data_IF_850519940137
#
_entry.id   IF_850519940137
#
_cell.length_a   1.000
_cell.length_b   1.000
_cell.length_c   1.000
_cell.angle_alpha   90.00
_cell.angle_beta   90.00
_cell.angle_gamma   90.00
#
_symmetry.space_group_name_H-M   'P 1'
#
loop_
_entity.id
_entity.type
_entity.pdbx_description
1 polymer ?
#
# COMPACT_ATOMS: atom_id res chain seq x y z
N UNK A 1 -11.04 -7.40 -21.50
CA UNK A 1 -10.49 -7.18 -22.60
C UNK A 1 -9.18 -6.17 -22.50
N UNK A 2 -9.27 -5.29 -20.99
CA UNK A 2 -8.14 -3.76 -21.13
C UNK A 2 -6.90 -4.73 -20.55
N UNK A 3 -7.14 -5.85 -19.45
CA UNK A 3 -6.18 -6.66 -18.77
C UNK A 3 -5.43 -7.49 -19.65
N UNK A 4 -5.99 -8.28 -20.96
CA UNK A 4 -5.29 -8.78 -22.15
C UNK A 4 -4.69 -8.12 -22.84
N UNK A 5 -5.30 -6.71 -23.05
CA UNK A 5 -4.52 -5.74 -23.94
C UNK A 5 -3.28 -5.13 -23.66
N UNK A 6 -3.66 -4.55 -22.45
CA UNK A 6 -2.14 -4.27 -22.04
C UNK A 6 -1.50 -4.25 -20.67
N UNK A 7 -1.77 -5.52 -20.17
CA UNK A 7 -0.95 -6.19 -19.17
C UNK A 7 0.20 -7.31 -19.77
N UNK A 8 0.32 -7.53 -20.94
CA UNK A 8 1.29 -8.41 -21.74
C UNK A 8 2.91 -7.00 -21.86
N UNK A 9 2.46 -5.95 -21.64
CA UNK A 9 3.49 -5.36 -21.90
C UNK A 9 3.81 -4.39 -20.18
N UNK A 10 2.51 -4.35 -19.52
CA UNK A 10 2.67 -3.62 -18.27
C UNK A 10 3.16 -4.70 -17.15
N UNK A 11 3.15 -6.08 -17.62
CA UNK A 11 3.16 -6.97 -16.28
C UNK A 11 3.02 -6.38 -14.98
N UNK A 12 1.80 -5.81 -15.04
CA UNK A 12 0.69 -5.59 -13.74
C UNK A 12 0.32 -6.66 -12.53
N UNK A 13 0.09 -7.86 -13.35
CA UNK A 13 -1.04 -9.21 -13.11
C UNK A 13 0.18 -10.22 -12.88
N UNK A 14 0.30 -10.98 -11.63
CA UNK A 14 1.24 -12.92 -11.35
C UNK A 14 -0.13 -13.62 -11.99
N UNK A 15 -1.40 -13.23 -11.91
CA UNK A 15 -2.47 -14.24 -11.93
C UNK A 15 -3.77 -13.42 -12.24
N UNK A 16 -4.56 -14.06 -13.27
CA UNK A 16 -5.77 -13.45 -13.66
C UNK A 16 -6.86 -14.45 -13.33
N UNK A 17 -8.22 -14.06 -12.41
CA UNK A 17 -8.94 -15.28 -12.72
C UNK A 17 -10.43 -14.72 -13.38
N UNK A 18 -10.20 -14.65 -14.64
CA UNK A 18 -11.09 -14.42 -15.26
C UNK A 18 -12.29 -15.10 -15.29
N UNK A 19 -12.38 -16.14 -15.32
CA UNK A 19 -13.58 -17.32 -15.46
C UNK A 19 -13.96 -17.30 -13.96
N UNK A 20 -13.66 -17.26 -13.31
CA UNK A 20 -14.27 -17.12 -11.72
C UNK A 20 -14.63 -15.54 -11.20
N UNK A 21 -14.23 -14.50 -12.01
CA UNK A 21 -14.46 -13.09 -11.69
C UNK A 21 -15.75 -12.82 -12.88
N UNK A 22 -15.65 -13.80 -14.25
CA UNK A 22 -17.29 -13.60 -15.05
C UNK A 22 -18.12 -13.80 -14.42
N UNK A 23 -18.21 -15.26 -13.69
CA UNK A 23 -19.06 -15.58 -12.62
C UNK A 23 -19.82 -14.82 -11.56
N UNK A 24 -19.00 -14.49 -10.57
CA UNK A 24 -19.10 -13.47 -10.00
C UNK A 24 -19.81 -12.28 -10.35
N UNK A 25 -19.64 -11.51 -11.47
CA UNK A 25 -20.21 -10.63 -11.93
C UNK A 25 -21.64 -10.98 -12.34
N UNK A 26 -22.04 -12.43 -12.86
CA UNK A 26 -22.79 -12.28 -13.46
C UNK A 26 -23.84 -11.94 -12.45
N UNK A 27 -23.38 -13.24 -11.42
CA UNK A 27 -24.30 -13.69 -10.05
C UNK A 27 -24.37 -12.22 -9.19
N UNK A 28 -23.54 -10.91 -9.14
CA UNK A 28 -23.89 -9.46 -8.78
C UNK A 28 -25.00 -9.30 -9.63
N UNK A 29 -24.69 -8.66 -10.91
CA UNK A 29 -25.72 -8.35 -11.95
C UNK A 29 -26.95 -8.74 -11.46
N UNK A 30 -27.37 -10.17 -11.24
CA UNK A 30 -28.88 -10.62 -11.11
C UNK A 30 -29.45 -10.36 -9.34
N UNK A 31 -28.12 -10.56 -8.37
CA UNK A 31 -29.01 -9.79 -7.52
C UNK A 31 -29.15 -8.47 -7.20
N UNK A 32 -28.29 -7.67 -7.56
CA UNK A 32 -28.82 -5.98 -7.88
C UNK A 32 -29.99 -6.14 -8.67
N UNK A 33 -30.10 -6.80 -9.58
CA UNK A 33 -31.21 -6.48 -10.17
C UNK A 33 -32.73 -6.97 -9.46
N UNK A 34 -32.55 -7.71 -8.98
CA UNK A 34 -33.21 -8.59 -7.81
C UNK A 34 -33.24 -7.77 -6.48
N UNK A 35 -32.95 -6.80 -6.56
CA UNK A 35 -33.01 -5.74 -5.38
C UNK A 35 -32.32 -6.20 -4.15
N UNK A 36 -30.93 -7.15 -4.21
CA UNK A 36 -30.16 -7.82 -3.55
C UNK A 36 -28.51 -6.42 -3.17
N UNK A 37 -28.96 -5.42 -3.37
CA UNK A 37 -27.57 -4.54 -3.71
C UNK A 37 -27.10 -3.99 -2.03
N UNK A 38 -25.73 -4.79 -2.58
CA UNK A 38 -25.02 -4.90 -0.68
C UNK A 38 -24.12 -3.58 -0.56
N UNK A 39 -24.23 -2.65 -1.39
CA UNK A 39 -23.45 -1.14 -1.50
C UNK A 39 -22.58 -0.54 -2.45
N UNK A 40 -22.04 0.01 -2.50
CA UNK A 40 -20.75 0.75 -3.32
C UNK A 40 -19.76 0.13 -3.83
N UNK A 41 -19.75 -0.90 -3.20
CA UNK A 41 -18.39 -2.37 -4.08
C UNK A 41 -19.20 -3.29 -4.56
N UNK A 42 -20.49 -3.40 -4.75
CA UNK A 42 -21.21 -4.89 -4.70
C UNK A 42 -21.06 -4.60 -6.85
N UNK A 43 -20.49 -5.80 -7.55
CA UNK A 43 -19.83 -6.08 -8.62
C UNK A 43 -18.43 -5.25 -9.09
N UNK A 44 -17.95 -4.50 -7.68
CA UNK A 44 -16.68 -4.13 -8.74
C UNK A 44 -15.62 -4.55 -8.69
N UNK A 45 -14.50 -4.59 -9.72
CA UNK A 45 -13.51 -5.24 -9.55
C UNK A 45 -12.28 -5.22 -8.76
N UNK A 46 -12.03 -6.06 -8.20
CA UNK A 46 -10.57 -5.22 -7.11
C UNK A 46 -9.26 -6.38 -7.17
N UNK A 47 -8.30 -5.81 -7.43
CA UNK A 47 -6.99 -6.66 -7.60
C UNK A 47 -6.40 -6.30 -6.21
N UNK A 48 -5.44 -7.82 -5.52
CA UNK A 48 -5.08 -7.49 -4.39
C UNK A 48 -3.62 -8.05 -5.00
N UNK A 49 -2.61 -6.99 -4.37
CA UNK A 49 -1.16 -7.64 -4.09
C UNK A 49 -0.65 -8.57 -3.67
N UNK A 50 0.44 -9.46 -4.47
CA UNK A 50 0.66 -11.15 -3.95
C UNK A 50 1.18 -11.40 -2.69
N UNK A 51 0.64 -10.44 -1.69
CA UNK A 51 1.14 -10.64 -0.35
C UNK A 51 -0.71 -10.77 1.10
N UNK A 52 -1.38 -10.66 -0.05
CA UNK A 52 -2.81 -11.19 0.02
C UNK A 52 -3.16 -12.48 0.10
N UNK A 53 -3.56 -12.83 1.14
CA UNK A 53 -4.38 -14.78 1.09
C UNK A 53 -5.47 -14.74 0.31
N UNK A 54 -5.80 -15.71 -0.51
CA UNK A 54 -7.31 -15.60 -0.81
C UNK A 54 -7.33 -17.49 -0.94
N UNK A 55 -8.26 -17.46 -0.09
CA UNK A 55 -9.13 -19.02 0.26
C UNK A 55 -8.38 -19.58 -1.60
N UNK A 56 -7.55 -21.17 -1.53
CA UNK A 56 -7.77 -22.03 -2.50
C UNK A 56 -6.88 -20.93 -3.91
N UNK A 57 -6.05 -19.89 -3.52
CA UNK A 57 -5.17 -18.94 -4.36
C UNK A 57 -3.44 -19.13 -3.89
N UNK A 58 -3.01 -18.87 -5.09
CA UNK A 58 -1.19 -19.07 -4.64
C UNK A 58 -0.97 -17.64 -4.35
N UNK A 59 -0.54 -17.33 -3.30
CA UNK A 59 0.55 -16.40 -2.70
C UNK A 59 1.79 -16.26 -2.35
N UNK A 60 2.71 -15.85 -3.32
CA UNK A 60 3.95 -15.90 -3.56
C UNK A 60 5.35 -15.08 -2.43
N UNK A 61 4.54 -13.95 -2.68
CA UNK A 61 5.46 -13.01 -2.02
C UNK A 61 6.15 -12.35 -3.35
N UNK A 62 5.66 -12.48 -4.98
CA UNK A 62 6.07 -12.20 -5.77
C UNK A 62 7.83 -13.09 -5.94
N UNK A 63 8.01 -13.98 -5.26
CA UNK A 63 9.04 -14.92 -5.39
C UNK A 63 9.26 -16.47 -5.33
N UNK A 64 9.82 -16.82 -6.04
CA UNK A 64 10.77 -18.46 -6.55
C UNK A 64 10.17 -18.85 -5.23
N UNK A 65 10.81 -18.77 -3.73
CA UNK A 65 10.54 -18.91 -2.43
C UNK A 65 9.37 -19.64 -1.99
N UNK A 66 8.21 -19.18 -2.55
CA UNK A 66 6.63 -19.56 -1.71
C UNK A 66 6.16 -19.99 -3.05
N UNK A 67 6.89 -20.42 -4.36
CA UNK A 67 5.96 -20.59 -5.25
C UNK A 67 5.64 -22.26 -5.08
N UNK A 68 4.09 -22.17 -4.97
CA UNK A 68 3.37 -23.34 -4.61
C UNK A 68 2.95 -23.12 -3.79
N UNK A 69 2.82 -22.19 -2.90
CA UNK A 69 1.97 -21.92 -1.73
C UNK A 69 0.42 -21.37 -1.71
N UNK A 70 0.14 -22.35 -1.63
CA UNK A 70 -1.40 -21.96 -1.43
C UNK A 70 -2.08 -21.64 -0.22
N UNK A 71 -2.76 -20.51 -0.46
CA UNK A 71 -3.49 -20.28 1.12
C UNK A 71 -4.13 -20.75 1.53
N UNK A 72 -4.97 -21.44 2.71
CA UNK A 72 -5.86 -22.04 3.15
C UNK A 72 -6.93 -21.36 3.79
N UNK A 73 -7.03 -19.84 3.68
CA UNK A 73 -8.32 -19.39 4.12
C UNK A 73 -8.07 -17.72 3.27
N UNK A 74 -9.25 -17.01 3.47
CA UNK A 74 -8.82 -15.65 2.32
C UNK A 74 -8.30 -15.00 4.36
N UNK A 75 -7.54 -14.05 3.68
CA UNK A 75 -7.18 -12.87 4.62
C UNK A 75 -8.36 -11.83 4.92
N UNK A 76 -8.29 -11.48 6.04
CA UNK A 76 -9.45 -10.62 6.65
C UNK A 76 -9.53 -9.58 5.84
N UNK A 77 -9.27 -8.66 4.80
CA UNK A 77 -9.19 -7.50 3.81
C UNK A 77 -9.75 -8.31 2.63
N UNK A 78 -9.68 -9.87 1.97
CA UNK A 78 -10.14 -10.43 1.37
C UNK A 78 -11.72 -10.96 1.58
N UNK A 79 -11.85 -11.24 2.40
CA UNK A 79 -13.06 -11.39 3.34
C UNK A 79 -14.11 -10.70 3.80
N UNK A 80 -13.86 -9.14 4.26
CA UNK A 80 -14.37 -8.04 3.76
C UNK A 80 -14.93 -7.43 2.84
N UNK A 81 -14.07 -7.70 1.40
CA UNK A 81 -13.87 -7.34 0.07
C UNK A 81 -15.29 -8.06 -0.13
N UNK A 82 -15.29 -9.86 -0.43
CA UNK A 82 -16.14 -10.91 -0.83
C UNK A 82 -17.35 -10.36 0.39
N UNK A 83 -17.35 -10.05 1.20
CA UNK A 83 -18.64 -9.88 2.26
C UNK A 83 -19.19 -8.18 1.55
N UNK A 84 -18.77 -7.68 1.10
CA UNK A 84 -19.15 -6.24 0.45
C UNK A 84 -19.60 -6.84 -0.84
N UNK A 85 -19.79 -7.66 -1.12
CA UNK A 85 -19.84 -7.92 -2.76
C UNK A 85 -19.18 -7.84 -4.03
N UNK A 86 -17.51 -6.97 -4.07
CA UNK A 86 -16.74 -6.74 -4.44
C UNK A 86 -15.78 -8.12 -5.27
N UNK A 87 -15.34 -7.91 -6.50
CA UNK A 87 -14.83 -9.21 -6.97
C UNK A 87 -13.71 -9.33 -7.25
N UNK A 88 -12.81 -10.36 -6.14
CA UNK A 88 -11.75 -10.70 -6.71
C UNK A 88 -10.97 -11.04 -8.14
N UNK A 89 -10.47 -9.97 -8.45
CA UNK A 89 -10.30 -10.47 -10.03
C UNK A 89 -8.46 -11.19 -10.23
N UNK A 90 -7.61 -10.73 -9.27
CA UNK A 90 -6.30 -11.98 -9.59
C UNK A 90 -5.23 -11.42 -8.59
N UNK A 91 -4.35 -11.57 -8.94
CA UNK A 91 -3.19 -11.21 -8.09
C UNK A 91 -1.91 -10.40 -8.94
N UNK A 92 -1.57 -8.89 -7.81
CA UNK A 92 -0.90 -7.97 -8.66
C UNK A 92 0.85 -8.15 -8.23
N UNK A 93 1.04 -7.58 -9.05
CA UNK A 93 3.13 -8.05 -9.24
C UNK A 93 3.35 -6.78 -8.41
N UNK A 94 4.32 -7.66 -7.79
CA UNK A 94 4.97 -6.28 -6.73
C UNK A 94 6.60 -6.76 -6.51
N UNK A 95 7.33 -6.02 -5.85
CA UNK A 95 8.99 -6.37 -5.19
C UNK A 95 8.78 -7.76 -4.40
N UNK A 96 9.84 -8.35 -4.71
CA UNK A 96 9.91 -9.84 -4.51
C UNK A 96 10.03 -9.48 -2.55
N UNK A 97 8.84 -9.83 -1.73
CA UNK A 97 8.51 -9.93 -0.67
C UNK A 97 8.71 -8.20 -0.21
N UNK A 98 7.73 -7.35 -0.92
CA UNK A 98 7.37 -6.37 -0.62
C UNK A 98 8.85 -5.20 -0.62
N UNK A 99 10.22 -6.09 -0.09
CA UNK A 99 11.76 -5.38 0.37
C UNK A 99 12.34 -4.70 -1.02
N UNK A 100 11.20 -3.72 -1.14
CA UNK A 100 12.29 -2.65 -2.23
C UNK A 100 11.21 -1.49 -2.90
N UNK A 101 11.72 -0.82 -3.67
CA UNK A 101 11.49 0.41 -3.66
C UNK A 101 10.97 1.00 -4.99
N UNK A 102 11.50 0.03 -6.16
CA UNK A 102 11.57 0.81 -7.91
C UNK A 102 10.72 -0.15 -8.49
N UNK A 103 9.69 -1.63 -8.41
CA UNK A 103 8.99 -1.98 -9.08
C UNK A 103 9.33 -3.22 -10.25
N UNK A 104 10.65 -3.30 -9.48
CA UNK A 104 11.81 -4.58 -10.31
C UNK A 104 11.45 -5.59 -9.60
N UNK A 105 11.72 -6.79 -10.36
CA UNK A 105 11.44 -8.43 -9.87
C UNK A 105 12.09 -8.82 -10.89
N UNK A 106 13.17 -10.07 -10.44
CA UNK A 106 13.96 -10.83 -11.36
C UNK A 106 13.15 -11.85 -11.64
N UNK A 107 12.26 -12.37 -10.20
CA UNK A 107 11.18 -13.34 -10.38
C UNK A 107 10.40 -13.53 -11.86
N UNK A 108 9.38 -12.34 -11.64
CA UNK A 108 8.43 -11.82 -12.57
C UNK A 108 8.01 -11.28 -13.44
N UNK A 109 9.21 -10.38 -13.24
CA UNK A 109 9.40 -9.24 -14.33
C UNK A 109 9.19 -8.43 -13.63
N UNK A 110 9.60 -7.26 -14.22
CA UNK A 110 9.67 -5.61 -14.24
C UNK A 110 7.86 -4.78 -14.15
N UNK A 111 7.46 -4.31 -13.51
CA UNK A 111 6.18 -3.52 -13.75
C UNK A 111 6.57 -2.41 -14.67
N UNK A 112 6.21 -2.08 -15.70
CA UNK A 112 5.96 -1.03 -16.82
C UNK A 112 4.83 0.21 -15.81
N UNK A 113 5.94 1.39 -16.10
CA UNK A 113 4.98 2.53 -15.98
C UNK A 113 4.21 3.06 -16.80
N UNK A 114 2.78 2.90 -16.65
CA UNK A 114 2.12 3.27 -18.03
C UNK A 114 2.09 4.69 -18.89
N UNK A 115 2.72 5.62 -18.12
CA UNK A 115 2.52 6.92 -18.97
C UNK A 115 4.33 6.86 -19.37
N UNK A 116 5.20 5.96 -19.42
CA UNK A 116 6.03 5.98 -19.97
C UNK A 116 6.97 4.37 -19.52
N UNK A 117 6.90 3.67 -20.09
CA UNK A 117 7.40 2.28 -19.87
C UNK A 117 8.98 1.85 -20.51
N UNK A 118 9.70 3.05 -20.28
CA UNK A 118 11.12 3.02 -20.00
C UNK A 118 11.29 3.19 -18.72
N UNK A 119 10.07 3.96 -17.94
CA UNK A 119 10.39 4.55 -16.07
C UNK A 119 9.71 3.40 -15.15
N UNK A 120 10.02 2.97 -14.38
CA UNK A 120 9.73 2.42 -13.20
C UNK A 120 8.34 2.98 -12.74
N UNK A 121 7.69 2.33 -11.90
CA UNK A 121 6.42 2.79 -11.23
C UNK A 121 6.71 3.06 -10.18
N UNK A 122 7.90 2.73 -9.27
CA UNK A 122 8.15 2.73 -7.48
C UNK A 122 7.60 1.45 -7.27
N UNK A 123 7.45 1.44 -5.69
CA UNK A 123 7.51 -0.13 -5.59
C UNK A 123 6.94 -0.12 -3.82
N UNK A 124 6.52 -1.21 -3.31
CA UNK A 124 6.85 -2.35 -3.64
C UNK A 124 5.21 -2.60 -4.20
N UNK A 125 4.18 -2.02 -4.53
CA UNK A 125 2.89 -1.98 -4.85
C UNK A 125 2.84 -1.81 -6.28
N UNK A 126 3.99 -2.41 -7.03
CA UNK A 126 3.65 -1.90 -8.36
C UNK A 126 2.68 -2.14 -9.05
N UNK A 127 2.23 -3.64 -9.43
CA UNK A 127 1.64 -4.19 -10.24
C UNK A 127 -0.04 -3.31 -10.09
N UNK A 128 -0.19 -3.26 -8.27
CA UNK A 128 -1.46 -2.55 -8.15
C UNK A 128 -1.06 -0.92 -8.69
N UNK A 129 -0.49 -0.44 -8.46
CA UNK A 129 -0.34 1.03 -9.18
C UNK A 129 -0.77 1.07 -10.73
N UNK A 130 0.25 0.12 -11.27
CA UNK A 130 -0.17 0.48 -12.78
C UNK A 130 -1.42 -0.19 -13.62
N UNK A 131 -2.19 -1.33 -12.85
CA UNK A 131 -3.23 -1.75 -13.41
C UNK A 131 -4.12 -1.00 -13.02
N UNK A 132 -4.21 -0.28 -11.98
CA UNK A 132 -5.15 1.13 -11.95
C UNK A 132 -5.21 1.93 -12.22
N UNK A 133 -3.90 3.00 -12.95
CA UNK A 133 -3.70 4.07 -13.80
C UNK A 133 -4.01 3.48 -15.15
N UNK A 134 -3.37 2.71 -15.53
CA UNK A 134 -3.81 1.83 -16.61
C UNK A 134 -5.33 2.06 -17.14
N UNK A 135 -6.44 1.71 -16.19
CA UNK A 135 -7.66 1.81 -16.04
C UNK A 135 -7.90 0.32 -16.43
N UNK A 136 -6.89 -0.89 -15.98
CA UNK A 136 -7.48 -2.28 -16.34
C UNK A 136 -8.24 -2.69 -15.45
N UNK A 137 -8.22 -1.81 -14.33
CA UNK A 137 -8.99 -2.28 -12.67
C UNK A 137 -9.29 -0.99 -11.88
N UNK A 138 -10.39 -0.35 -11.94
CA UNK A 138 -10.84 0.78 -10.87
C UNK A 138 -9.72 0.92 -9.63
N UNK A 139 -9.38 0.06 -8.62
CA UNK A 139 -9.38 -0.32 -7.61
C UNK A 139 -8.68 -1.73 -7.69
N UNK A 140 -7.16 -1.69 -6.52
CA UNK A 140 -6.61 -2.37 -6.00
C UNK A 140 -6.34 -2.41 -4.42
N UNK A 141 -5.87 -3.87 -3.84
CA UNK A 141 -4.94 -3.30 -2.51
C UNK A 141 -3.43 -2.86 -2.55
N UNK A 142 -2.70 -2.32 -2.24
CA UNK A 142 -1.03 -2.81 -1.57
C UNK A 142 -1.17 -3.07 -0.33
N UNK A 143 0.59 -2.57 0.41
CA UNK A 143 0.70 -2.83 0.94
C UNK A 143 2.16 -1.66 1.80
N UNK A 144 1.79 -0.76 2.89
CA UNK A 144 3.51 0.47 2.62
C UNK A 144 3.67 -0.14 4.13
N UNK A 145 5.12 -0.39 4.52
CA UNK A 145 6.14 -0.37 5.34
C UNK A 145 7.17 0.97 5.36
N UNK A 146 7.42 1.32 4.38
CA UNK A 146 8.24 2.51 4.13
C UNK A 146 7.97 3.38 2.82
N UNK A 147 6.58 3.79 2.42
CA UNK A 147 5.99 4.20 1.21
C UNK A 147 5.63 3.25 0.22
N UNK A 148 4.74 2.11 0.17
CA UNK A 148 5.14 0.96 -0.50
C UNK A 148 3.45 1.35 -1.52
N UNK A 149 2.65 2.01 -1.07
CA UNK A 149 1.70 2.30 -1.82
C UNK A 149 1.69 3.64 -1.82
N UNK A 150 2.06 4.78 -1.37
CA UNK A 150 1.95 6.26 -1.31
C UNK A 150 3.43 6.39 -2.18
N UNK A 151 4.59 5.54 -2.67
CA UNK A 151 5.36 5.64 -3.56
C UNK A 151 5.12 5.49 -5.46
N UNK A 152 4.10 4.27 -5.18
CA UNK A 152 3.85 3.77 -6.51
C UNK A 152 2.38 4.77 -6.90
N UNK A 153 1.72 4.98 -6.25
CA UNK A 153 0.47 5.64 -6.42
C UNK A 153 1.44 7.46 -7.05
N UNK A 154 2.52 8.37 -6.19
CA UNK A 154 2.74 8.91 -6.81
C UNK A 154 3.27 8.83 -8.43
N UNK A 155 4.31 7.54 -8.27
CA UNK A 155 4.83 7.95 -9.39
C UNK A 155 3.83 7.59 -10.95
N UNK A 156 2.78 6.41 -10.21
CA UNK A 156 1.79 5.96 -11.96
C UNK A 156 0.41 7.63 -11.84
N UNK A 157 0.69 8.10 -11.00
CA UNK A 157 -0.13 9.51 -10.62
C UNK A 157 -2.30 8.98 -10.13
N UNK A 158 -2.02 7.90 -9.45
CA UNK A 158 -3.23 7.83 -8.79
C UNK A 158 -3.55 7.97 -7.03
N UNK A 159 -4.59 8.31 -6.91
CA UNK A 159 -4.68 8.05 -5.48
C UNK A 159 -4.18 6.53 -4.21
N UNK A 160 -3.75 6.86 -3.33
CA UNK A 160 -3.27 5.90 -2.90
C UNK A 160 -2.91 5.86 -1.28
N UNK A 161 -3.89 5.32 -0.16
CA UNK A 161 -3.81 5.72 1.03
C UNK A 161 -3.21 4.68 1.97
N UNK A 162 -1.91 5.46 2.53
CA UNK A 162 -1.71 4.42 3.70
C UNK A 162 -2.63 4.39 4.99
N UNK A 163 -3.32 3.65 5.73
CA UNK A 163 -4.25 4.52 7.01
C UNK A 163 -2.84 4.09 8.03
N UNK A 164 -3.66 4.84 9.04
CA UNK A 164 -3.23 4.10 10.39
C UNK A 164 -3.01 2.93 10.88
N UNK A 165 -2.06 2.84 11.35
CA UNK A 165 -1.23 1.36 12.04
C UNK A 165 -2.32 0.79 12.56
N UNK A 166 -3.11 -1.02 12.28
CA UNK A 166 -3.78 -1.04 13.35
C UNK A 166 -5.21 -0.81 12.32
N UNK A 167 -5.57 0.27 11.73
CA UNK A 167 -6.58 0.66 10.80
C UNK A 167 -7.58 -0.41 10.18
N UNK A 168 -6.80 -1.17 9.52
CA UNK A 168 -6.66 -2.35 8.23
C UNK A 168 -6.42 -3.33 9.38
N UNK A 169 -6.93 -4.35 9.50
CA UNK A 169 -6.26 -5.88 9.48
C UNK A 169 -5.13 -6.22 8.94
N UNK A 170 -4.32 -6.82 9.23
CA UNK A 170 -2.64 -7.82 8.16
C UNK A 170 -3.19 -9.13 8.19
N UNK A 171 -4.51 -9.73 9.08
CA UNK A 171 -4.27 -10.94 9.09
C UNK A 171 -4.18 -11.85 7.97
N UNK A 172 -3.63 -13.13 7.52
CA UNK A 172 -3.05 -13.47 6.49
C UNK A 172 -2.66 -12.40 5.36
N UNK A 173 -2.08 -11.70 5.48
CA UNK A 173 -0.85 -10.88 4.88
C UNK A 173 0.27 -11.26 5.39
N UNK A 174 1.34 -11.80 4.15
CA UNK A 174 2.53 -11.80 4.66
C UNK A 174 3.33 -10.64 5.18
N UNK A 175 3.86 -10.83 6.10
CA UNK A 175 5.01 -9.73 6.69
C UNK A 175 6.23 -9.38 5.97
N UNK A 176 6.39 -8.33 5.93
CA UNK A 176 7.78 -7.73 5.83
C UNK A 176 8.16 -7.12 7.48
N UNK A 177 7.60 -5.94 8.00
CA UNK A 177 7.73 -6.03 8.98
C UNK A 177 6.64 -5.69 10.48
N UNK A 178 5.98 -6.55 11.21
CA UNK A 178 4.66 -6.52 11.27
C UNK A 178 4.59 -4.95 12.15
N UNK A 179 5.54 -4.44 12.88
CA UNK A 179 5.16 -3.54 13.39
C UNK A 179 5.16 -2.20 12.19
N UNK A 180 5.30 -1.99 11.51
CA UNK A 180 4.98 -1.29 10.37
C UNK A 180 4.68 -1.11 9.04
N UNK A 181 4.22 -2.34 8.89
CA UNK A 181 3.24 -3.12 7.57
C UNK A 181 1.70 -2.30 7.79
N UNK A 182 1.52 -2.07 6.95
CA UNK A 182 -0.33 -1.50 6.25
C UNK A 182 -0.67 -2.56 5.09
N UNK A 183 -2.33 -2.23 5.33
CA UNK A 183 -2.95 -2.65 4.10
C UNK A 183 -3.54 -1.35 3.76
N UNK A 184 -3.52 -0.87 2.57
CA UNK A 184 -4.63 0.12 1.95
C UNK A 184 -4.93 0.30 0.29
N UNK A 185 -6.28 1.08 0.59
CA UNK A 185 -6.67 0.99 -1.13
C UNK A 185 -5.49 1.84 -2.00
N UNK A 186 -5.71 1.48 -3.37
CA UNK A 186 -4.82 2.14 -4.40
C UNK A 186 -6.08 1.97 -5.21
N UNK A 187 -6.18 3.58 -5.96
CA UNK A 187 -8.08 3.82 -6.53
C UNK A 187 -7.31 5.13 -7.81
N UNK A 188 -8.35 5.21 -8.52
CA UNK A 188 -8.24 6.46 -9.23
C UNK A 188 -8.60 7.89 -8.75
N UNK A 189 -9.17 7.58 -7.67
CA UNK A 189 -9.81 8.97 -6.76
C UNK A 189 -9.83 8.46 -4.99
N UNK A 190 -9.99 10.27 -4.59
CA UNK A 190 -10.03 9.86 -3.13
C UNK A 190 -10.89 9.71 -2.30
N UNK A 191 -12.07 9.54 -3.07
CA UNK A 191 -13.55 9.05 -2.63
C UNK A 191 -13.46 7.57 -2.97
N UNK A 192 -13.00 7.19 -3.55
CA UNK A 192 -12.80 5.41 -3.83
C UNK A 192 -11.94 5.01 -2.77
N UNK A 193 -10.79 5.83 -2.88
CA UNK A 193 -10.02 5.77 -1.30
C UNK A 193 -10.69 5.62 0.13
N UNK A 194 -11.91 6.35 0.54
CA UNK A 194 -12.81 6.37 1.34
C UNK A 194 -13.90 5.42 1.20
N UNK A 195 -14.25 5.38 0.09
CA UNK A 195 -15.39 3.71 -0.14
C UNK A 195 -14.19 2.31 0.26
N UNK A 196 -13.65 2.25 -0.10
CA UNK A 196 -12.96 1.05 0.54
C UNK A 196 -12.19 1.38 1.79
N UNK A 197 -12.27 2.40 2.44
CA UNK A 197 -11.76 2.12 3.97
C UNK A 197 -12.88 1.94 4.73
N UNK A 198 -14.19 2.21 4.61
CA UNK A 198 -15.71 1.67 5.11
C UNK A 198 -15.67 0.66 4.96
N UNK A 199 -14.72 -0.61 4.32
CA UNK A 199 -15.52 -1.16 3.69
C UNK A 199 -14.09 -2.29 4.76
N UNK A 200 -12.94 -1.68 4.61
CA UNK A 200 -11.55 -2.50 4.97
C UNK A 200 -11.11 -2.07 6.80
N UNK A 201 -11.68 -0.92 7.02
CA UNK A 201 -11.29 -0.78 8.30
C UNK A 201 -11.82 -1.05 9.16
N UNK A 202 -11.63 -1.28 10.72
CA UNK A 202 -12.22 -2.35 11.86
C UNK A 202 -11.84 -3.39 12.36
N UNK A 203 -11.83 -3.68 13.81
CA UNK A 203 -11.24 -4.29 14.74
C UNK A 203 -11.29 -5.54 14.19
N UNK A 204 -10.70 -6.56 14.24
CA UNK A 204 -10.18 -7.80 13.57
C UNK A 204 -9.44 -8.77 15.06
N UNK A 205 -9.86 -9.33 15.51
CA UNK A 205 -9.38 -10.73 17.01
C UNK A 205 -7.93 -11.23 16.53
N UNK A 206 -8.06 -11.70 15.14
CA UNK A 206 -6.75 -12.02 14.31
C UNK A 206 -5.67 -11.64 14.15
N UNK A 207 -6.00 -10.00 14.43
CA UNK A 207 -4.48 -9.02 14.30
C UNK A 207 -4.30 -8.59 15.58
N UNK A 208 -3.33 -8.92 16.18
CA UNK A 208 -3.23 -8.66 17.86
C UNK A 208 -2.75 -6.53 17.53
N UNK A 209 -2.77 -6.14 16.14
CA UNK A 209 -2.50 -5.01 16.30
C UNK A 209 -3.52 -4.17 15.74
N UNK A 210 -4.96 -4.60 15.38
CA UNK A 210 -5.90 -4.10 15.40
C UNK A 210 -6.67 -2.94 16.20
N UNK A 211 -6.43 -1.77 15.71
CA UNK A 211 -7.18 -0.96 16.72
C UNK A 211 -8.92 -1.16 17.25
N UNK A 212 -9.13 -0.92 18.42
CA UNK A 212 -10.45 -0.89 18.81
C UNK A 212 -11.24 0.28 18.71
N UNK A 213 -10.62 1.37 17.91
CA UNK A 213 -11.33 2.93 17.67
C UNK A 213 -12.08 2.27 16.89
N UNK A 214 -13.49 3.56 16.92
CA UNK A 214 -14.57 3.27 16.16
C UNK A 214 -14.01 3.83 14.44
N UNK A 215 -15.06 3.03 13.86
CA UNK A 215 -14.46 2.95 12.19
C UNK A 215 -16.07 4.48 12.07
N UNK A 216 -15.13 5.58 11.28
CA UNK A 216 -15.92 6.65 11.14
C UNK A 216 -16.01 6.24 9.38
N UNK A 217 -17.23 7.24 8.80
CA UNK A 217 -17.76 7.20 7.86
C UNK A 217 -16.79 8.02 7.11
N UNK A 218 -15.87 7.27 6.50
CA UNK A 218 -14.60 8.07 5.97
C UNK A 218 -15.03 9.15 4.27
N UNK A 219 -16.17 8.80 3.72
CA UNK A 219 -16.67 9.54 2.77
C UNK A 219 -17.86 11.06 3.33
N UNK A 220 -17.59 11.05 4.68
CA UNK A 220 -18.53 11.44 5.35
C UNK A 220 -18.47 13.22 5.57
N UNK A 221 -17.69 13.58 5.13
CA UNK A 221 -16.88 15.22 5.08
C UNK A 221 -15.81 15.25 3.51
N UNK A 222 -16.02 14.39 2.48
CA UNK A 222 -15.70 14.50 1.19
C UNK A 222 -15.66 16.10 0.67
N UNK A 223 -16.69 16.70 0.80
CA UNK A 223 -17.36 17.62 0.33
C UNK A 223 -17.94 18.54 0.76
N UNK A 224 -17.27 18.27 2.60
CA UNK A 224 -17.31 19.63 3.18
C UNK A 224 -16.64 21.09 2.33
N UNK A 225 -16.13 21.25 1.61
CA UNK A 225 -14.84 21.68 1.57
C UNK A 225 -14.39 22.62 2.55
N UNK A 226 -12.92 23.15 2.10
CA UNK A 226 -11.80 23.50 2.94
C UNK A 226 -11.88 24.64 3.57
N UNK A 227 -12.79 25.35 3.88
CA UNK A 227 -12.96 26.62 4.57
C UNK A 227 -12.97 26.38 6.25
N UNK A 228 -11.52 27.00 6.30
CA UNK A 228 -11.28 26.97 7.85
C UNK A 228 -10.15 26.26 8.22
N UNK A 229 -9.91 25.35 7.44
CA UNK A 229 -8.55 24.17 7.40
C UNK A 229 -7.47 25.52 7.37
N UNK A 230 -5.97 24.56 8.11
CA UNK A 230 -5.10 24.57 8.24
C UNK A 230 -4.05 23.56 7.81
N UNK A 231 -3.17 24.14 6.99
CA UNK A 231 -2.50 23.04 5.98
C UNK A 231 -0.81 23.53 6.32
N UNK A 232 -0.02 22.53 7.13
CA UNK A 232 1.49 22.52 7.61
C UNK A 232 2.28 22.51 6.55
N UNK A 233 3.13 23.28 5.86
CA UNK A 233 4.32 23.04 4.95
C UNK A 233 5.37 22.59 5.68
N UNK A 234 5.88 21.36 5.66
CA UNK A 234 7.18 21.48 6.29
C UNK A 234 8.41 22.33 5.26
N UNK A 235 9.11 22.66 6.08
CA UNK A 235 10.27 24.17 5.85
C UNK A 235 11.64 23.01 5.81
N UNK A 236 11.81 21.65 5.85
CA UNK A 236 12.83 20.77 6.09
C UNK A 236 13.25 19.35 5.50
N UNK A 237 13.91 19.38 4.48
CA UNK A 237 14.15 17.63 4.12
C UNK A 237 12.94 17.40 2.71
N UNK A 238 12.26 18.53 2.30
CA UNK A 238 10.85 17.86 1.46
C UNK A 238 11.13 18.47 -0.19
N UNK A 239 11.49 19.92 0.36
CA UNK A 239 12.37 20.80 -1.08
C UNK A 239 13.34 21.37 -0.67
N UNK A 240 14.33 20.23 0.20
CA UNK A 240 16.11 20.53 -0.41
C UNK A 240 16.62 20.01 -1.68
N UNK A 241 17.91 20.47 -1.91
CA UNK A 241 18.68 20.30 -2.73
C UNK A 241 18.26 19.34 -3.35
N UNK A 242 17.80 17.79 -3.17
CA UNK A 242 17.87 16.83 -3.69
C UNK A 242 16.66 16.43 -4.28
N UNK A 243 15.61 17.17 -4.10
CA UNK A 243 14.13 17.06 -4.13
C UNK A 243 14.43 17.59 -5.73
N UNK A 244 13.90 16.82 -7.07
CA UNK A 244 13.91 17.49 -8.43
C UNK A 244 12.91 19.15 -8.26
N UNK A 245 13.41 19.36 -8.79
CA UNK A 245 12.60 21.13 -9.17
C UNK A 245 11.26 20.96 -9.77
N UNK A 246 10.98 20.32 -10.81
CA UNK A 246 9.82 20.14 -11.26
C UNK A 246 8.61 19.84 -10.66
N UNK A 247 9.46 18.84 -9.50
CA UNK A 247 8.26 18.27 -8.30
C UNK A 247 8.20 18.93 -7.18
N UNK A 248 9.16 20.16 -6.99
CA UNK A 248 9.50 20.75 -5.66
C UNK A 248 8.18 21.87 -5.96
N UNK A 249 8.45 22.68 -7.49
CA UNK A 249 7.34 23.56 -8.04
C UNK A 249 5.74 22.78 -8.38
N UNK A 250 5.69 21.63 -8.40
CA UNK A 250 4.55 21.08 -8.75
C UNK A 250 3.68 21.10 -7.70
N UNK A 251 4.61 20.50 -6.38
CA UNK A 251 3.90 20.88 -5.06
C UNK A 251 3.61 22.39 -4.60
N UNK A 252 4.09 22.98 -4.85
CA UNK A 252 4.43 24.32 -4.19
C UNK A 252 3.12 24.93 -4.95
N UNK A 253 2.76 25.15 -6.62
CA UNK A 253 1.76 25.07 -7.08
C UNK A 253 0.05 24.72 -6.47
N UNK A 254 0.37 23.44 -6.17
CA UNK A 254 -0.87 22.97 -5.49
C UNK A 254 -1.44 23.77 -3.85
N UNK A 255 -0.27 23.78 -3.43
CA UNK A 255 -0.12 24.55 -1.61
C UNK A 255 -0.63 25.78 -2.22
N UNK A 256 -0.58 26.23 -2.92
CA UNK A 256 -1.09 27.50 -3.90
C UNK A 256 -2.12 27.60 -4.08
N UNK A 257 -2.55 26.69 -5.18
CA UNK A 257 -4.30 26.43 -5.06
C UNK A 257 -5.21 26.65 -4.23
N UNK A 258 -4.55 25.48 -3.31
CA UNK A 258 -5.63 24.84 -1.94
C UNK A 258 -5.36 26.53 -1.27
N UNK A 259 -4.57 27.32 -1.16
CA UNK A 259 -4.30 28.74 -0.47
C UNK A 259 -5.32 29.31 -0.80
N UNK A 260 -5.49 29.60 -2.17
CA UNK A 260 -6.52 30.22 -3.29
C UNK A 260 -8.13 29.81 -2.75
N UNK A 261 -7.92 28.92 -2.58
CA UNK A 261 -9.45 28.29 -2.50
C UNK A 261 -10.05 28.58 -0.73
N UNK A 262 -9.12 29.33 0.02
CA UNK A 262 -9.38 29.87 1.50
C UNK A 262 -9.29 28.97 2.52
N UNK A 263 -7.65 28.31 2.06
CA UNK A 263 -7.41 27.25 3.54
C UNK A 263 -6.06 28.40 3.82
N UNK A 264 -5.97 28.21 5.06
CA UNK A 264 -4.71 28.72 6.18
C UNK A 264 -3.43 27.73 6.05
N UNK A 265 -2.47 28.58 5.02
CA UNK A 265 -1.12 27.91 4.81
C UNK A 265 -0.14 27.95 6.27
N UNK A 266 0.34 27.22 6.51
CA UNK A 266 1.25 27.74 7.78
C UNK A 266 2.72 26.73 7.76
N UNK A 267 3.93 27.40 7.71
CA UNK A 267 5.16 26.80 7.48
C UNK A 267 5.24 26.02 8.99
N UNK A 268 5.96 24.22 8.76
CA UNK A 268 6.02 24.11 9.99
C UNK A 268 7.31 23.50 10.20
N UNK A 269 8.13 23.65 11.08
CA UNK A 269 9.43 23.29 11.16
C UNK A 269 9.64 22.30 11.70
N UNK A 270 10.51 20.73 10.97
CA UNK A 270 10.74 19.60 11.24
C UNK A 270 12.11 19.28 10.96
N UNK A 271 13.17 20.01 11.80
CA UNK A 271 14.79 19.44 11.30
C UNK A 271 15.36 18.24 11.66
N UNK A 272 14.07 17.67 12.63
CA UNK A 272 14.52 15.86 12.48
C UNK A 272 13.83 15.01 11.46
N UNK A 273 12.98 15.38 10.95
CA UNK A 273 12.84 14.51 10.07
C UNK A 273 13.14 13.45 9.14
N UNK A 274 14.92 13.95 9.15
CA UNK A 274 15.71 13.30 8.32
C UNK A 274 16.13 11.81 8.53
N UNK A 275 15.98 11.99 10.55
CA UNK A 275 16.04 10.81 11.32
C UNK A 275 15.10 9.27 10.61
N UNK A 276 14.07 9.82 9.99
CA UNK A 276 12.83 8.68 10.28
C UNK A 276 13.39 7.85 9.05
N UNK A 277 14.25 7.87 8.62
CA UNK A 277 14.92 6.50 7.57
C UNK A 277 15.83 5.96 8.11
N UNK A 278 16.74 6.40 8.89
CA UNK A 278 17.25 5.84 9.86
C UNK A 278 16.73 4.59 10.84
N UNK A 279 15.58 5.10 11.51
CA UNK A 279 14.94 4.65 12.63
C UNK A 279 14.00 3.90 11.63
N UNK A 280 13.34 3.78 10.43
CA UNK A 280 12.75 3.27 9.86
C UNK A 280 13.47 1.48 9.69
N UNK A 281 14.80 2.09 8.60
CA UNK A 281 16.01 0.77 8.28
C UNK A 281 16.50 0.09 10.02
N UNK A 282 17.08 0.55 10.76
CA UNK A 282 16.95 -0.04 11.68
C UNK A 282 15.33 -1.25 12.49
N UNK A 283 14.61 -0.53 12.34
CA UNK A 283 13.51 -1.58 12.68
C UNK A 283 13.63 -2.86 11.34
N UNK A 284 12.93 -2.08 9.89
CA UNK A 284 12.37 -2.93 9.10
C UNK A 284 13.29 -4.28 8.68
N UNK A 285 14.85 -4.00 8.98
CA UNK A 285 15.87 -4.61 8.45
C UNK A 285 15.59 -5.87 9.82
N UNK A 286 15.82 -5.79 11.09
CA UNK A 286 15.53 -6.59 11.98
C UNK A 286 14.06 -7.75 11.92
N UNK A 287 13.37 -6.99 11.49
CA UNK A 287 11.83 -7.61 11.44
C UNK A 287 11.92 -8.69 10.55
N UNK A 288 12.52 -7.91 8.87
CA UNK A 288 12.31 -8.64 8.02
C UNK A 288 13.27 -10.23 8.17
N UNK A 289 14.42 -10.01 8.52
CA UNK A 289 15.37 -11.17 8.71
C UNK A 289 14.47 -11.98 9.81
N UNK A 290 13.95 -12.03 10.67
CA UNK A 290 13.40 -12.62 11.80
C UNK A 290 11.38 -13.36 10.74
N UNK A 291 11.29 -12.68 9.96
CA UNK A 291 9.77 -13.32 9.22
C UNK A 291 10.64 -14.31 8.38
N UNK A 292 11.82 -14.46 7.88
CA UNK A 292 12.48 -14.99 6.49
C UNK A 292 13.64 -16.34 6.97
N UNK A 293 13.66 -16.24 8.72
CA UNK A 293 14.73 -17.32 9.22
C UNK A 293 14.68 -18.52 8.94
N UNK A 294 13.44 -19.17 8.47
CA UNK A 294 13.42 -20.31 8.16
C UNK A 294 13.69 -20.77 6.63
N UNK A 295 12.82 -19.64 5.75
CA UNK A 295 13.13 -19.38 4.30
C UNK A 295 14.58 -19.32 4.29
N UNK A 296 15.01 -18.43 4.61
CA UNK A 296 17.08 -18.53 4.11
C UNK A 296 17.71 -19.45 4.81
N UNK A 297 17.07 -20.53 5.61
CA UNK A 297 17.89 -21.58 6.23
C UNK A 297 17.74 -22.54 4.99
N UNK A 298 16.38 -23.00 4.53
CA UNK A 298 16.35 -23.95 3.95
C UNK A 298 16.25 -23.97 1.93
N UNK A 299 15.87 -22.80 1.74
CA UNK A 299 15.80 -21.85 0.41
C UNK A 299 16.52 -20.78 -0.10
N UNK A 300 17.61 -20.11 0.78
CA UNK A 300 18.17 -18.81 0.28
C UNK A 300 18.65 -18.82 -1.01
N UNK A 301 18.80 -19.83 -2.08
CA UNK A 301 19.46 -20.27 -3.08
C UNK A 301 18.02 -19.54 -4.17
N UNK A 302 16.33 -19.69 -3.60
CA UNK A 302 15.46 -19.49 -4.27
C UNK A 302 15.39 -18.12 -4.24
N UNK A 303 15.50 -16.93 -3.33
CA UNK A 303 15.91 -15.12 -3.21
C UNK A 303 16.59 -15.04 -4.16
N UNK A 304 16.20 -13.82 -4.98
CA UNK A 304 17.16 -12.72 -6.23
C UNK A 304 18.18 -12.60 -5.03
N UNK A 305 19.01 -12.42 -5.41
CA UNK A 305 20.72 -12.14 -4.74
C UNK A 305 20.20 -10.96 -4.16
N UNK A 306 20.07 -9.35 -4.99
CA UNK A 306 19.48 -8.58 -4.04
C UNK A 306 18.90 -8.32 -3.06
N UNK A 307 17.22 -9.14 -2.69
CA UNK A 307 16.41 -8.83 -1.98
C UNK A 307 16.85 -10.01 -1.04
N UNK A 308 17.79 -11.18 -1.02
CA UNK A 308 18.52 -12.31 -0.04
C UNK A 308 19.27 -10.98 0.73
N UNK A 309 20.41 -10.24 0.09
CA UNK A 309 21.43 -9.72 0.42
C UNK A 309 20.67 -8.64 1.34
N UNK A 310 19.85 -8.02 1.17
CA UNK A 310 19.00 -6.68 1.34
C UNK A 310 17.89 -7.29 2.79
N UNK A 311 17.82 -8.83 3.02
CA UNK A 311 16.96 -9.46 4.70
C UNK A 311 18.39 -9.88 5.34
N UNK A 312 19.32 -10.54 4.77
CA UNK A 312 20.25 -10.41 5.05
C UNK A 312 21.34 -9.81 5.93
N UNK A 313 20.90 -8.69 5.70
CA UNK A 313 21.19 -7.60 6.19
C UNK A 313 20.77 -7.28 7.66
N UNK A 314 19.50 -7.81 8.10
CA UNK A 314 19.20 -7.75 9.33
C UNK A 314 19.73 -8.31 10.26
N UNK A 315 20.60 -9.31 9.82
CA UNK A 315 21.68 -9.89 11.17
C UNK A 315 22.80 -9.28 11.63
N UNK A 316 23.20 -8.31 10.95
CA UNK A 316 24.09 -7.27 11.47
C UNK A 316 23.53 -5.90 12.47
N UNK A 317 22.00 -5.96 12.58
CA UNK A 317 21.75 -5.26 13.54
C UNK A 317 21.26 -5.57 14.92
N UNK A 318 22.43 -5.28 15.97
CA UNK A 318 22.62 -5.49 17.06
C UNK A 318 21.16 -5.57 17.77
N UNK A 319 20.70 -6.14 18.36
CA UNK A 319 19.42 -6.27 19.76
C UNK A 319 19.45 -5.18 20.14
N UNK A 320 20.84 -4.25 20.85
CA UNK A 320 20.63 -2.68 21.23
C UNK A 320 20.18 -1.93 20.50
N UNK A 321 20.97 -1.91 18.91
CA UNK A 321 20.56 -0.97 17.79
C UNK A 321 18.62 -0.97 17.48
N UNK A 322 18.31 -2.20 17.05
CA UNK A 322 16.48 -2.42 17.03
C UNK A 322 16.23 -1.49 18.42
N UNK A 323 16.37 -1.71 19.60
CA UNK A 323 15.60 -1.25 20.80
C UNK A 323 15.78 0.12 20.80
N UNK A 324 17.40 0.72 19.93
CA UNK A 324 17.58 2.34 20.29
C UNK A 324 16.59 2.83 19.02
N UNK A 325 16.02 1.91 17.90
CA UNK A 325 15.31 2.25 17.13
C UNK A 325 14.21 2.28 16.94
N UNK A 326 13.35 1.05 18.10
CA UNK A 326 11.95 1.56 18.51
C UNK A 326 11.87 2.52 19.28
N UNK A 327 12.96 2.94 20.44
CA UNK A 327 12.92 3.77 21.14
C UNK A 327 12.81 5.48 20.61
N UNK A 328 13.72 5.64 19.55
CA UNK A 328 13.66 6.52 18.39
C UNK A 328 12.12 6.96 17.92
N UNK A 329 11.40 5.61 17.49
CA UNK A 329 10.33 5.96 16.89
C UNK A 329 8.97 6.30 17.66
N UNK A 330 9.33 5.98 19.04
CA UNK A 330 8.25 6.82 20.05
C UNK A 330 8.55 8.26 20.05
N UNK A 331 10.34 8.34 20.21
CA UNK A 331 10.67 10.06 20.27
C UNK A 331 9.89 10.84 18.82
N UNK A 332 9.79 10.31 17.50
CA UNK A 332 9.68 10.66 16.58
C UNK A 332 8.28 11.26 16.25
N UNK A 333 7.58 9.68 17.03
CA UNK A 333 6.04 9.72 16.79
C UNK A 333 5.14 11.18 17.55
N UNK A 334 6.12 11.37 19.09
CA UNK A 334 6.13 12.46 19.78
C UNK A 334 6.33 13.97 18.59
N UNK A 335 7.43 13.79 18.46
CA UNK A 335 7.70 14.68 17.87
C UNK A 335 6.71 15.42 16.83
N UNK A 336 6.26 14.40 16.04
CA UNK A 336 5.38 14.43 14.43
C UNK A 336 4.45 15.18 15.35
N UNK A 337 3.80 14.65 16.39
CA UNK A 337 1.98 15.24 16.98
C UNK A 337 2.48 16.49 17.61
N UNK A 338 3.45 17.13 17.98
CA UNK A 338 3.91 18.27 18.79
C UNK A 338 4.08 19.32 17.37
N UNK A 339 4.91 19.04 15.99
CA UNK A 339 4.99 19.82 14.69
C UNK A 339 3.50 20.01 14.01
N UNK A 340 2.51 19.09 14.25
CA UNK A 340 0.82 19.40 13.72
C UNK A 340 0.13 19.50 14.65
N UNK A 341 0.60 19.80 15.64
CA UNK A 341 -0.63 20.82 16.70
C UNK A 341 -0.52 21.78 16.05
N UNK A 342 -2.26 22.67 15.57
CA UNK A 342 -2.64 23.92 15.58
C UNK A 342 -2.98 23.48 14.08
N UNK A 343 -2.68 22.57 13.18
CA UNK A 343 -3.01 22.45 12.00
C UNK A 343 -3.96 21.19 11.29
N UNK A 344 -4.49 21.09 10.36
CA UNK A 344 -5.36 19.73 10.49
C UNK A 344 -4.72 18.39 9.12
N UNK A 345 -3.63 19.44 8.32
CA UNK A 345 -3.23 18.91 7.27
C UNK A 345 -1.74 18.83 7.09
#
# INVERSE_FOLDING_TARGET
DRITKLDPTLNSFLDVWDESALEEAQAARQAIASGGYLGPLHGIPVGLKDLIDVDGRETTGGSAVLAGNMAEADSSVAARLKAAGAILIGKMNLVEFAFGATGLNAHTGDVKNPWDTERITAGSSSGSAAAVAAGMIPVALGSDTGGSIRMPASLCGIAGLKPTYGRVSRAGVLDLSWSMDHVGPMTRTTEDCGLLMNVLAGYDPNDPASSHQPVPDFTSNLYRGLEGMKIGVPTHYFFDDFVDPEISIAVHNAVELIANNGVEVVEISMPWVSKGRAINLGIIRSEAVSVHENWLADRADKYTPAVRARIQSGYNVAAIDYVRAQRARQWFNHQMAESMKGVDV
#
